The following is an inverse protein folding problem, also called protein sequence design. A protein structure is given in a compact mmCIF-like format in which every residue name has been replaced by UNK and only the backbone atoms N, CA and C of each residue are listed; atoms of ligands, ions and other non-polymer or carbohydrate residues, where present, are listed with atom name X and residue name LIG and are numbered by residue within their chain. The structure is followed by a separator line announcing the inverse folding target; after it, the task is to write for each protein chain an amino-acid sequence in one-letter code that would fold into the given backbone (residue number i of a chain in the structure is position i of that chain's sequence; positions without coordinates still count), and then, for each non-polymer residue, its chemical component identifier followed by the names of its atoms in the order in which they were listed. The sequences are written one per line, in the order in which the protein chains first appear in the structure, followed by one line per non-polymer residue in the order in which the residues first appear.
data_IF_736754342212
#
_entry.id   IF_736754342212
#
_cell.length_a   1.000
_cell.length_b   1.000
_cell.length_c   1.000
_cell.angle_alpha   90.00
_cell.angle_beta   90.00
_cell.angle_gamma   90.00
#
_symmetry.space_group_name_H-M   'P 1'
#
loop_
_entity.id
_entity.type
_entity.pdbx_description
1 polymer ?
#
# COMPACT_ATOMS: atom_id res chain seq x y z
N UNK A 1 -25.44 9.60 11.92
CA UNK A 1 -24.21 10.07 12.60
C UNK A 1 -22.92 10.72 11.96
N UNK A 2 -23.04 11.76 11.72
CA UNK A 2 -21.29 12.47 11.03
C UNK A 2 -20.48 11.83 11.61
N UNK A 3 -19.77 10.18 10.81
CA UNK A 3 -18.61 9.98 10.90
C UNK A 3 -17.15 10.59 11.53
N UNK A 4 -16.81 11.06 12.57
CA UNK A 4 -15.86 11.64 12.78
C UNK A 4 -14.69 11.45 12.93
N UNK A 5 -13.91 11.71 11.60
CA UNK A 5 -12.55 11.68 11.73
C UNK A 5 -11.47 12.29 12.23
N UNK A 6 -10.33 12.07 12.12
CA UNK A 6 -9.20 12.82 13.46
C UNK A 6 -8.68 13.71 12.09
N UNK A 7 -8.61 14.65 12.14
CA UNK A 7 -8.02 15.54 11.52
C UNK A 7 -6.45 16.17 12.03
N UNK A 8 -5.57 15.80 11.49
CA UNK A 8 -3.88 15.85 11.78
C UNK A 8 -3.27 17.54 12.01
N UNK A 9 -2.67 17.71 13.09
CA UNK A 9 -1.68 18.90 12.79
C UNK A 9 -0.77 18.81 11.83
N UNK A 10 -0.02 19.85 11.98
CA UNK A 10 1.38 19.90 10.96
C UNK A 10 2.07 19.48 11.85
N UNK A 11 2.16 19.55 13.22
CA UNK A 11 2.79 18.40 14.12
C UNK A 11 3.08 16.95 14.19
N UNK A 12 1.86 16.64 13.63
CA UNK A 12 1.45 15.23 14.00
C UNK A 12 2.10 14.81 12.67
N UNK A 13 1.49 15.46 11.63
CA UNK A 13 2.10 15.11 10.49
C UNK A 13 3.13 14.62 10.34
N UNK A 14 4.23 15.95 10.63
CA UNK A 14 6.18 15.48 10.95
C UNK A 14 5.67 14.14 11.17
N UNK A 15 5.49 14.29 12.78
CA UNK A 15 5.64 12.57 13.51
C UNK A 15 5.13 11.19 12.35
N UNK A 16 4.05 11.44 11.85
CA UNK A 16 3.84 10.55 10.94
C UNK A 16 4.58 10.34 9.86
N UNK A 17 5.40 11.28 9.58
CA UNK A 17 6.70 11.19 8.94
C UNK A 17 7.37 10.51 8.67
N UNK A 18 7.95 10.74 10.03
CA UNK A 18 8.97 9.80 11.23
C UNK A 18 8.71 8.34 10.65
N UNK A 19 7.23 7.55 10.84
CA UNK A 19 7.16 6.08 10.59
C UNK A 19 6.97 6.18 9.31
N UNK A 20 6.51 6.88 9.11
CA UNK A 20 6.66 6.39 7.46
C UNK A 20 8.41 6.34 6.62
N UNK A 21 9.07 7.11 6.90
CA UNK A 21 10.15 7.06 6.29
C UNK A 21 10.72 5.84 7.28
N UNK A 22 10.50 5.36 8.10
CA UNK A 22 10.55 3.80 8.86
C UNK A 22 10.28 2.76 7.96
N UNK A 23 8.69 3.17 7.46
CA UNK A 23 8.29 1.59 6.85
C UNK A 23 8.81 1.99 5.61
N UNK A 24 9.51 3.44 4.93
CA UNK A 24 9.92 3.04 3.35
C UNK A 24 11.21 2.42 3.76
N UNK A 25 12.47 2.58 4.39
CA UNK A 25 13.52 1.68 4.96
C UNK A 25 13.12 0.62 5.40
N UNK A 26 12.42 -0.16 5.95
CA UNK A 26 12.21 -1.49 6.07
C UNK A 26 11.87 -2.34 4.87
N UNK A 27 10.80 -1.53 3.73
CA UNK A 27 10.27 -2.20 2.28
C UNK A 27 11.88 -2.17 1.59
N UNK A 28 12.69 -1.08 1.66
CA UNK A 28 13.42 -0.99 1.02
C UNK A 28 14.63 -1.78 1.21
N UNK A 29 14.87 -2.31 2.37
CA UNK A 29 15.26 -3.56 2.96
C UNK A 29 15.62 -4.77 2.55
N UNK A 30 13.86 -5.05 2.71
CA UNK A 30 13.22 -6.52 1.99
C UNK A 30 13.48 -6.13 0.50
N UNK A 31 13.19 -5.22 -0.08
CA UNK A 31 13.23 -5.12 -1.73
C UNK A 31 14.76 -5.94 -2.11
N UNK A 32 15.38 -5.44 -1.48
CA UNK A 32 16.96 -5.18 -1.29
C UNK A 32 17.34 -6.84 -1.36
N UNK A 33 16.58 -7.56 -0.31
CA UNK A 33 16.74 -8.84 -0.07
C UNK A 33 15.79 -9.54 -0.93
N UNK A 34 15.10 -9.54 -1.76
CA UNK A 34 14.34 -10.33 -2.89
C UNK A 34 15.14 -10.95 -3.51
N UNK A 35 15.00 -12.41 -3.59
CA UNK A 35 16.17 -13.07 -4.61
C UNK A 35 15.59 -14.18 -5.03
N UNK A 36 15.80 -15.77 -6.08
CA UNK A 36 15.44 -16.90 -5.64
C UNK A 36 16.05 -17.41 -4.54
N UNK A 37 15.34 -18.39 -3.22
CA UNK A 37 15.85 -18.99 -2.20
C UNK A 37 15.27 -18.16 -1.22
N UNK A 38 15.13 -17.19 -0.76
CA UNK A 38 14.99 -16.72 0.25
C UNK A 38 13.39 -16.91 0.50
N UNK A 39 13.24 -17.06 1.64
CA UNK A 39 12.04 -17.44 2.35
C UNK A 39 11.07 -15.91 2.74
N UNK A 40 9.67 -16.25 2.72
CA UNK A 40 8.87 -14.88 2.95
C UNK A 40 9.37 -14.73 4.38
N UNK A 41 9.44 -15.79 5.35
CA UNK A 41 10.03 -15.51 6.79
C UNK A 41 11.20 -14.61 6.97
N UNK A 42 12.42 -15.15 6.19
CA UNK A 42 13.43 -14.18 6.10
C UNK A 42 13.53 -12.75 5.94
N UNK A 43 11.82 -12.15 5.02
CA UNK A 43 12.00 -11.26 4.39
C UNK A 43 11.06 -10.63 5.67
N UNK A 44 10.43 -11.24 6.38
CA UNK A 44 9.66 -10.82 7.74
C UNK A 44 10.95 -10.49 8.98
N UNK A 45 11.75 -11.01 8.87
CA UNK A 45 12.81 -10.32 10.07
C UNK A 45 13.98 -9.64 9.51
N UNK A 46 13.64 -9.47 8.38
CA UNK A 46 14.65 -7.79 7.19
C UNK A 46 13.61 -6.91 8.03
N UNK A 47 12.60 -6.69 7.79
CA UNK A 47 11.54 -5.73 8.26
C UNK A 47 11.73 -5.62 9.69
N UNK A 48 11.56 -6.52 10.68
CA UNK A 48 11.12 -6.42 12.43
C UNK A 48 12.32 -5.50 12.42
N UNK A 49 13.50 -6.75 12.10
CA UNK A 49 15.04 -6.07 12.51
C UNK A 49 15.25 -4.69 12.17
N UNK A 50 14.98 -4.13 10.82
CA UNK A 50 14.86 -2.76 10.45
C UNK A 50 14.23 -2.11 11.62
N UNK A 51 12.57 -2.40 11.46
CA UNK A 51 11.82 -1.22 12.40
C UNK A 51 12.72 -1.24 13.92
N UNK A 52 12.60 -2.22 14.50
CA UNK A 52 13.00 -2.28 16.01
C UNK A 52 14.65 -1.24 16.03
N UNK A 53 15.01 -1.67 15.08
CA UNK A 53 17.21 -0.92 15.17
C UNK A 53 16.51 0.57 15.06
N UNK A 54 15.70 1.26 14.30
CA UNK A 54 15.35 2.44 13.84
C UNK A 54 14.06 3.30 15.23
N UNK A 55 13.80 2.49 16.22
CA UNK A 55 13.21 2.33 17.23
C UNK A 55 11.63 2.43 17.24
N UNK A 56 11.01 2.18 16.30
CA UNK A 56 9.75 1.66 15.68
C UNK A 56 8.80 0.19 16.39
N UNK A 57 8.44 0.28 16.21
CA UNK A 57 7.54 -1.22 16.43
C UNK A 57 6.33 -1.26 14.95
N UNK A 58 6.70 -2.72 15.20
CA UNK A 58 5.91 -3.36 13.57
C UNK A 58 4.62 -3.18 13.91
N UNK A 59 3.64 -2.38 13.58
CA UNK A 59 2.46 -1.87 13.71
C UNK A 59 1.53 -3.31 13.28
N UNK A 60 1.73 -4.02 12.15
CA UNK A 60 0.77 -5.48 12.04
C UNK A 60 1.06 -6.59 13.27
N UNK A 61 1.93 -6.02 14.11
CA UNK A 61 2.32 -7.52 15.60
C UNK A 61 1.34 -6.67 16.49
N UNK A 62 0.55 -5.50 16.45
CA UNK A 62 -0.34 -5.21 17.17
C UNK A 62 -1.52 -5.28 17.13
N UNK A 63 -2.05 -5.73 15.56
CA UNK A 63 -3.34 -6.19 15.02
C UNK A 63 -3.99 -7.94 15.97
N UNK A 64 -4.75 -7.59 16.45
CA UNK A 64 -4.86 -9.10 17.00
C UNK A 64 -5.02 -10.16 16.17
N UNK A 65 -4.09 -11.28 16.80
CA UNK A 65 -4.19 -12.58 16.12
C UNK A 65 -2.65 -12.27 15.02
N UNK A 66 -2.45 -11.44 14.57
CA UNK A 66 -1.11 -11.84 13.63
C UNK A 66 -0.30 -11.46 14.19
N UNK A 67 0.98 -11.99 13.82
CA UNK A 67 2.35 -12.29 15.08
C UNK A 67 3.42 -11.80 13.87
N UNK A 68 2.89 -11.37 12.79
CA UNK A 68 4.28 -11.31 11.70
C UNK A 68 4.49 -9.22 11.16
N UNK A 69 6.16 -9.08 10.85
CA UNK A 69 6.08 -7.60 10.83
C UNK A 69 5.06 -7.19 9.19
N UNK A 70 5.27 -8.04 8.21
CA UNK A 70 5.11 -7.66 7.05
C UNK A 70 3.91 -8.89 6.51
N UNK A 71 3.24 -8.44 5.32
CA UNK A 71 2.39 -9.65 5.05
C UNK A 71 3.20 -9.60 3.61
N UNK A 72 3.35 -10.79 3.26
CA UNK A 72 4.02 -11.56 1.86
C UNK A 72 3.79 -12.23 1.17
N UNK A 73 3.02 -11.85 -0.04
CA UNK A 73 1.16 -12.76 -0.89
C UNK A 73 2.39 -12.73 -2.05
N UNK A 74 2.15 -13.97 -2.46
CA UNK A 74 3.14 -14.32 -3.53
C UNK A 74 2.22 -14.81 -4.74
N UNK A 75 2.09 -14.35 -6.03
CA UNK A 75 0.88 -14.78 -7.10
C UNK A 75 -0.19 -14.77 -6.73
N UNK A 76 -1.01 -15.66 -6.55
CA UNK A 76 -2.34 -15.45 -6.78
C UNK A 76 -2.96 -15.22 -5.35
N UNK A 77 -2.02 -15.14 -4.25
CA UNK A 77 -2.44 -14.51 -2.95
C UNK A 77 -1.78 -13.00 -2.91
N UNK A 78 -3.23 -12.05 -2.71
CA UNK A 78 -3.34 -11.24 -3.40
C UNK A 78 -3.06 -9.91 -2.50
N UNK A 79 -3.40 -10.00 -1.33
CA UNK A 79 -2.97 -9.28 0.30
C UNK A 79 -2.92 -10.19 1.73
N UNK A 80 -2.16 -10.04 2.48
CA UNK A 80 -2.29 -10.97 3.65
C UNK A 80 -1.57 -11.70 3.53
N UNK A 81 -1.10 -12.36 2.78
CA UNK A 81 0.05 -13.81 2.55
C UNK A 81 0.84 -14.11 4.59
N UNK A 82 0.87 -14.86 4.83
CA UNK A 82 1.17 -14.92 6.22
C UNK A 82 3.02 -15.52 5.98
N UNK A 83 3.50 -14.65 6.19
CA UNK A 83 5.41 -15.25 6.18
C UNK A 83 5.85 -16.29 6.91
N UNK A 84 6.48 -17.22 6.02
CA UNK A 84 6.48 -18.51 6.26
C UNK A 84 7.98 -18.76 5.72
N UNK A 85 7.82 -20.45 5.35
CA UNK A 85 9.07 -21.02 5.49
C UNK A 85 8.69 -21.27 3.29
N UNK A 86 7.94 -20.54 3.13
CA UNK A 86 8.02 -20.41 1.97
C UNK A 86 8.98 -19.92 0.88
N UNK A 87 9.46 -20.46 -0.08
CA UNK A 87 10.91 -20.26 -0.77
C UNK A 87 10.17 -19.59 -2.08
N UNK A 88 10.80 -18.35 -2.29
CA UNK A 88 10.37 -17.79 -3.28
C UNK A 88 11.35 -17.99 -4.53
N UNK A 89 10.67 -18.25 -5.90
CA UNK A 89 11.26 -18.66 -6.91
C UNK A 89 11.53 -17.71 -8.04
N UNK A 90 12.29 -17.74 -9.08
CA UNK A 90 12.65 -16.90 -10.14
C UNK A 90 11.36 -16.13 -11.09
N UNK A 91 10.61 -15.53 -10.91
CA UNK A 91 9.43 -14.88 -11.75
C UNK A 91 8.43 -14.90 -10.81
N UNK A 92 8.13 -15.02 -9.56
CA UNK A 92 7.28 -14.79 -8.52
C UNK A 92 6.94 -13.41 -8.22
N UNK A 93 5.59 -12.91 -8.04
CA UNK A 93 4.77 -11.88 -8.21
C UNK A 93 5.34 -11.65 -6.89
N UNK A 94 5.32 -11.03 -5.68
CA UNK A 94 5.73 -10.89 -4.58
C UNK A 94 5.04 -9.51 -4.27
N UNK A 95 4.34 -9.13 -3.23
CA UNK A 95 3.36 -8.46 -2.71
C UNK A 95 3.83 -8.20 -1.46
N UNK A 96 4.80 -6.79 -1.10
CA UNK A 96 5.54 -7.23 0.49
C UNK A 96 4.57 -5.82 1.08
N UNK A 97 3.70 -5.71 1.61
CA UNK A 97 3.32 -4.88 3.09
C UNK A 97 3.87 -5.13 3.95
N UNK A 98 3.72 -3.72 4.56
CA UNK A 98 5.02 -3.37 5.91
C UNK A 98 4.08 -1.93 6.14
N UNK A 99 4.25 -1.96 7.76
CA UNK A 99 3.95 -0.60 8.44
C UNK A 99 4.66 -0.82 10.05
N UNK A 100 4.92 0.80 10.29
CA UNK A 100 5.57 0.62 11.70
C UNK A 100 5.11 1.95 12.47
N UNK A 101 5.08 1.61 13.61
CA UNK A 101 4.64 2.55 14.39
C UNK A 101 6.00 3.00 15.57
N UNK A 102 5.75 4.50 15.47
CA UNK A 102 6.83 5.50 16.23
C UNK A 102 6.48 6.63 17.05
N UNK A 103 6.01 6.39 18.10
CA UNK A 103 5.80 6.96 19.03
C UNK A 103 4.21 7.36 19.17
N UNK A 104 3.79 6.25 18.80
CA UNK A 104 2.63 6.06 18.87
C UNK A 104 1.75 7.01 17.60
N UNK A 105 2.39 7.20 16.39
CA UNK A 105 1.85 7.24 15.07
C UNK A 105 2.62 6.25 13.91
N UNK A 106 1.49 6.13 13.12
CA UNK A 106 1.54 5.05 11.99
C UNK A 106 2.12 5.59 10.72
N UNK A 107 2.45 4.34 10.05
CA UNK A 107 2.97 4.23 8.76
C UNK A 107 2.45 3.04 7.74
N UNK A 108 2.19 3.00 6.69
CA UNK A 108 1.92 1.82 6.14
C UNK A 108 2.16 2.09 4.45
N UNK A 109 2.52 1.19 4.20
CA UNK A 109 3.05 1.10 2.53
C UNK A 109 3.04 -0.23 2.09
N UNK A 110 2.95 -0.31 0.75
CA UNK A 110 3.05 -2.03 0.26
C UNK A 110 3.83 -1.60 -1.23
N UNK A 111 4.56 -2.97 -1.75
CA UNK A 111 5.11 -2.44 -2.97
C UNK A 111 4.72 -3.97 -3.68
N UNK A 112 4.72 -4.15 -4.46
CA UNK A 112 4.87 -5.46 -5.87
C UNK A 112 5.88 -5.55 -6.77
N UNK A 113 6.79 -6.49 -6.87
CA UNK A 113 7.89 -6.80 -7.64
C UNK A 113 7.94 -8.12 -7.95
N UNK A 114 9.01 -8.59 -9.31
CA UNK A 114 9.18 -9.82 -9.47
C UNK A 114 10.78 -10.40 -8.96
N UNK A 115 10.64 -11.32 -8.60
CA UNK A 115 11.70 -11.88 -7.94
C UNK A 115 12.68 -12.69 -9.46
N UNK A 116 13.76 -11.47 -9.19
CA UNK A 116 14.96 -11.53 -10.42
C UNK A 116 15.09 -13.48 -10.93
N UNK A 117 15.66 -13.43 -11.90
CA UNK A 117 16.19 -14.86 -12.97
C UNK A 117 15.39 -15.38 -13.77
N UNK A 118 14.09 -14.65 -14.29
CA UNK A 118 12.49 -15.45 -14.80
C UNK A 118 13.02 -14.21 -16.24
N UNK A 119 12.33 -15.15 -17.13
CA UNK A 119 12.21 -14.31 -18.33
C UNK A 119 10.66 -14.85 -19.17
N UNK A 120 10.59 -14.30 -19.96
CA UNK A 120 9.16 -15.01 -20.76
C UNK A 120 7.62 -14.10 -20.90
N UNK A 121 6.43 -14.61 -21.74
CA UNK A 121 5.31 -14.18 -21.22
C UNK A 121 4.79 -13.69 -20.10
N UNK A 122 4.92 -14.88 -19.36
CA UNK A 122 4.33 -14.78 -18.03
C UNK A 122 4.87 -13.12 -17.23
N UNK A 123 5.98 -13.39 -17.02
CA UNK A 123 6.92 -12.27 -16.62
C UNK A 123 6.69 -10.51 -16.96
N UNK A 124 6.28 -10.88 -18.22
CA UNK A 124 5.85 -9.12 -18.91
C UNK A 124 4.56 -9.34 -18.52
N UNK A 125 4.07 -9.74 -17.90
CA UNK A 125 2.34 -9.74 -17.82
C UNK A 125 2.12 -9.58 -16.10
N UNK A 126 3.16 -9.92 -15.77
CA UNK A 126 3.28 -9.83 -13.82
C UNK A 126 3.94 -8.54 -13.63
N UNK A 127 4.45 -8.35 -14.62
CA UNK A 127 5.46 -6.76 -14.59
C UNK A 127 4.06 -5.44 -14.88
N UNK A 128 3.75 -5.81 -16.27
CA UNK A 128 2.04 -5.00 -16.00
C UNK A 128 0.95 -4.81 -15.69
N UNK A 129 0.95 -6.17 -14.56
CA UNK A 129 0.38 -5.60 -13.34
C UNK A 129 0.37 -5.03 -12.38
N UNK A 130 1.62 -5.04 -11.87
CA UNK A 130 2.35 -4.22 -11.31
C UNK A 130 2.70 -3.07 -11.57
N UNK A 131 3.23 -2.77 -12.74
CA UNK A 131 2.92 -1.67 -13.11
C UNK A 131 1.75 -0.44 -12.90
N UNK A 132 1.00 -1.06 -13.59
CA UNK A 132 -0.57 -0.86 -13.63
C UNK A 132 -0.98 -0.51 -12.36
N UNK A 133 -0.58 -1.51 -11.45
CA UNK A 133 -1.09 -1.34 -9.52
C UNK A 133 -0.85 0.12 -9.21
N UNK A 134 0.74 0.39 -9.72
CA UNK A 134 1.80 1.19 -9.02
C UNK A 134 1.11 2.62 -10.06
N UNK A 135 0.78 2.61 -11.00
CA UNK A 135 0.29 3.89 -11.79
C UNK A 135 -0.98 3.79 -11.47
N UNK A 136 -1.74 3.07 -10.88
CA UNK A 136 -3.26 3.40 -10.16
C UNK A 136 -3.28 4.31 -8.74
N UNK A 137 -1.83 3.61 -7.98
CA UNK A 137 -2.02 4.49 -7.09
C UNK A 137 -1.53 5.98 -7.25
N UNK A 138 -0.64 6.22 -7.92
CA UNK A 138 0.02 7.51 -7.98
C UNK A 138 -1.27 8.09 -8.87
N UNK A 139 -1.99 7.83 -9.81
CA UNK A 139 -3.16 8.23 -9.99
C UNK A 139 -4.19 8.83 -9.27
N UNK A 140 -4.30 7.63 -8.30
CA UNK A 140 -5.58 7.99 -6.45
C UNK A 140 -4.59 8.78 -6.29
N UNK A 141 -3.44 9.27 -5.86
CA UNK A 141 -2.59 10.32 -4.62
C UNK A 141 -2.87 11.77 -5.94
N UNK A 142 -2.33 11.47 -6.88
CA UNK A 142 -2.65 13.23 -7.63
C UNK A 142 -4.15 13.48 -7.89
N UNK A 143 -4.77 12.43 -8.02
CA UNK A 143 -6.04 13.16 -7.33
C UNK A 143 -6.55 13.89 -6.32
N UNK A 144 -6.18 13.08 -5.48
CA UNK A 144 -6.00 13.65 -3.78
C UNK A 144 -5.84 14.50 -4.06
N UNK A 145 -4.62 14.86 -4.47
CA UNK A 145 -3.91 16.47 -4.52
C UNK A 145 -5.20 17.65 -4.76
N UNK A 146 -5.65 17.33 -5.93
CA UNK A 146 -6.87 18.75 -6.04
C UNK A 146 -8.36 18.15 -5.77
N UNK A 147 -8.70 16.95 -4.71
CA UNK A 147 -9.95 16.61 -4.74
C UNK A 147 -10.50 17.71 -3.77
N UNK A 148 -12.02 17.31 -4.21
CA UNK A 148 -12.98 18.12 -2.89
C UNK A 148 -13.47 17.40 -1.89
N UNK A 149 -13.89 16.09 -3.07
CA UNK A 149 -14.44 14.65 -2.01
C UNK A 149 -13.25 13.77 -2.16
N UNK A 150 -13.67 12.36 -1.12
CA UNK A 150 -12.42 11.61 -1.04
C UNK A 150 -12.26 10.52 -2.30
N UNK A 151 -14.03 10.34 -2.46
CA UNK A 151 -14.11 9.24 -3.44
C UNK A 151 -13.79 9.46 -5.04
N UNK A 152 -13.60 10.88 -5.01
CA UNK A 152 -12.93 10.81 -6.17
C UNK A 152 -11.54 10.11 -6.72
N UNK A 153 -10.77 9.85 -5.33
CA UNK A 153 -9.40 9.09 -5.58
C UNK A 153 -9.53 7.58 -6.22
N UNK A 154 -11.32 6.84 -5.54
CA UNK A 154 -11.48 5.75 -6.46
C UNK A 154 -11.38 5.64 -7.85
N UNK A 155 -12.54 6.82 -7.98
CA UNK A 155 -12.30 6.96 -9.24
C UNK A 155 -11.03 7.19 -10.43
N UNK A 156 -10.29 7.73 -9.81
CA UNK A 156 -8.95 7.98 -10.50
C UNK A 156 -8.07 6.83 -10.78
N UNK A 157 -8.20 6.24 -9.52
CA UNK A 157 -7.87 4.71 -9.53
C UNK A 157 -8.34 3.68 -10.46
N UNK A 158 -9.55 3.29 -10.65
CA UNK A 158 -10.47 2.66 -11.31
C UNK A 158 -9.95 3.37 -12.44
N UNK A 159 -10.11 4.43 -13.48
CA UNK A 159 -9.72 5.02 -14.42
C UNK A 159 -8.62 4.70 -15.02
N UNK A 160 -7.52 4.68 -14.35
CA UNK A 160 -6.53 4.30 -14.60
C UNK A 160 -6.36 2.70 -15.29
N UNK A 161 -6.67 1.87 -13.91
CA UNK A 161 -6.32 0.44 -13.93
C UNK A 161 -7.17 0.01 -15.79
N UNK A 162 -8.77 0.58 -15.72
CA UNK A 162 -8.79 0.22 -16.60
C UNK A 162 -9.06 0.90 -18.01
N UNK A 163 -8.49 1.94 -18.06
CA UNK A 163 -7.66 2.53 -19.18
C UNK A 163 -6.32 1.47 -19.66
N UNK A 164 -5.96 0.54 -19.28
CA UNK A 164 -4.69 -0.12 -19.12
C UNK A 164 -5.25 -1.54 -19.65
N UNK A 165 -6.15 -1.99 -19.17
CA UNK A 165 -6.17 -3.32 -19.41
C UNK A 165 -7.50 -3.90 -18.42
N UNK A 166 -8.41 -5.14 -18.48
CA UNK A 166 -9.67 -5.40 -17.95
C UNK A 166 -9.37 -5.89 -16.76
N UNK A 167 -8.62 -5.12 -16.02
CA UNK A 167 -8.00 -6.14 -14.73
C UNK A 167 -9.40 -6.31 -13.50
N UNK A 168 -9.25 -6.84 -12.73
CA UNK A 168 -9.79 -7.23 -11.34
C UNK A 168 -9.61 -6.25 -10.69
N UNK A 169 -10.67 -5.19 -10.03
CA UNK A 169 -10.26 -4.32 -9.03
C UNK A 169 -10.56 -5.25 -6.85
N UNK A 170 -9.98 -5.07 -6.17
CA UNK A 170 -10.83 -5.57 -5.34
C UNK A 170 -11.80 -4.67 -4.76
N UNK A 171 -13.36 -5.28 -4.56
CA UNK A 171 -13.97 -4.32 -3.54
C UNK A 171 -13.64 -4.50 -2.08
N UNK A 172 -13.49 -5.81 -1.68
CA UNK A 172 -13.68 -5.82 -0.47
C UNK A 172 -12.57 -5.27 0.86
N UNK A 173 -11.47 -4.91 -0.17
CA UNK A 173 -10.59 -4.56 0.68
C UNK A 173 -10.20 -3.09 0.15
N UNK A 174 -9.68 -1.97 0.97
CA UNK A 174 -10.11 -0.66 0.51
C UNK A 174 -8.75 0.14 1.50
N UNK A 175 -8.33 1.45 0.94
CA UNK A 175 -7.70 2.12 2.06
C UNK A 175 -8.23 2.81 3.27
N UNK A 176 -7.64 3.21 3.98
CA UNK A 176 -7.96 4.17 5.03
C UNK A 176 -7.69 4.98 5.46
N UNK A 177 -8.05 5.95 6.43
CA UNK A 177 -7.81 6.93 7.59
C UNK A 177 -6.45 6.30 8.14
N UNK A 178 -5.39 7.45 8.17
CA UNK A 178 -4.22 6.43 9.51
C UNK A 178 -3.71 7.65 10.46
N UNK A 179 -3.44 7.10 10.91
CA UNK A 179 -2.92 8.23 12.17
C UNK A 179 -2.28 7.68 13.56
N UNK A 180 -3.23 7.74 14.87
CA UNK A 180 -2.58 6.85 16.02
C UNK A 180 -3.26 5.53 15.83
N UNK A 181 -3.73 4.96 14.57
CA UNK A 181 -4.20 3.66 14.86
C UNK A 181 -3.72 3.79 13.46
N UNK A 182 -3.30 2.23 12.90
CA UNK A 182 -2.75 2.11 11.48
C UNK A 182 -4.10 2.33 10.73
N UNK A 183 -5.17 1.73 11.24
CA UNK A 183 -6.73 1.82 10.24
C UNK A 183 -7.82 2.61 11.29
N UNK A 184 -8.07 3.79 10.17
CA UNK A 184 -8.94 4.78 11.00
C UNK A 184 -10.18 5.19 10.12
N UNK A 185 -11.18 5.64 10.42
CA UNK A 185 -12.32 6.35 9.22
C UNK A 185 -11.36 7.29 8.45
N UNK A 186 -12.07 8.11 7.36
CA UNK A 186 -12.47 7.21 6.38
C UNK A 186 -12.16 6.05 5.38
N UNK A 187 -12.92 5.46 5.24
CA UNK A 187 -12.48 4.16 3.92
C UNK A 187 -11.84 5.43 2.61
N UNK A 188 -11.37 4.40 1.88
CA UNK A 188 -10.76 5.37 0.49
C UNK A 188 -10.85 4.08 -0.53
N UNK A 189 -11.98 4.39 -1.21
CA UNK A 189 -12.44 3.57 -2.26
C UNK A 189 -11.59 3.46 -3.28
N UNK A 190 -11.22 2.27 -3.81
CA UNK A 190 -9.74 2.18 -5.31
C UNK A 190 -10.71 1.89 -6.31
N UNK A 191 -12.15 2.29 -6.20
CA UNK A 191 -13.19 2.38 -7.39
C UNK A 191 -14.31 3.19 -6.93
N UNK A 192 -15.35 3.45 -7.95
CA UNK A 192 -15.82 4.45 -7.90
C UNK A 192 -17.08 3.82 -7.52
N UNK A 193 -17.98 4.48 -6.45
CA UNK A 193 -18.75 4.50 -5.38
C UNK A 193 -19.73 5.57 -5.78
N UNK A 194 -20.88 5.50 -5.47
CA UNK A 194 -22.38 6.13 -5.62
C UNK A 194 -22.06 7.54 -4.71
N UNK A 195 -21.61 7.05 -3.48
CA UNK A 195 -21.24 8.29 -2.28
C UNK A 195 -20.03 9.24 -3.02
N UNK A 196 -20.02 10.15 -2.46
CA UNK A 196 -18.84 11.27 -2.96
C UNK A 196 -17.87 10.90 -1.98
N UNK A 197 -18.54 10.77 -0.79
CA UNK A 197 -17.35 10.82 0.72
C UNK A 197 -17.06 11.83 1.56
N UNK A 198 -16.42 11.84 2.40
CA UNK A 198 -15.92 13.06 2.90
C UNK A 198 -15.13 14.39 2.35
N UNK A 199 -15.35 15.42 2.85
CA UNK A 199 -14.43 16.76 2.32
C UNK A 199 -12.92 15.91 2.75
N UNK A 200 -12.51 16.55 1.39
CA UNK A 200 -10.87 16.76 1.55
C UNK A 200 -10.18 18.12 2.10
N UNK A 201 -9.73 17.90 3.16
CA UNK A 201 -9.27 19.07 4.14
C UNK A 201 -7.84 19.10 4.72
N UNK A 202 -7.33 20.07 5.51
CA UNK A 202 -6.10 20.19 5.37
C UNK A 202 -6.10 19.25 7.12
N UNK A 203 -4.90 18.29 7.34
CA UNK A 203 -5.25 17.21 8.35
C UNK A 203 -5.77 15.70 7.91
N UNK A 204 -6.32 15.84 6.43
CA UNK A 204 -6.43 14.49 6.53
C UNK A 204 -5.66 13.90 6.11
N UNK A 205 -5.46 12.35 6.76
CA UNK A 205 -4.27 11.37 6.51
C UNK A 205 -4.46 9.89 5.67
N UNK A 206 -4.35 9.27 5.09
CA UNK A 206 -5.15 8.33 4.70
C UNK A 206 -4.02 7.62 3.45
N UNK A 207 -4.17 6.27 3.99
CA UNK A 207 -3.32 4.81 2.98
C UNK A 207 -4.42 4.83 2.10
N UNK A 208 -3.50 4.85 0.66
CA UNK A 208 -4.29 4.88 -0.97
C UNK A 208 -4.03 3.37 -1.38
N UNK A 209 -4.60 2.14 -1.58
CA UNK A 209 -3.77 1.25 -1.28
C UNK A 209 -4.43 0.23 -2.74
N UNK A 210 -4.43 0.41 -3.88
CA UNK A 210 -5.47 -0.09 -4.99
C UNK A 210 -4.72 -1.67 -4.74
N UNK A 211 -5.43 -2.74 -5.12
CA UNK A 211 -5.05 -4.05 -4.75
C UNK A 211 -5.94 -5.25 -6.64
N UNK A 212 -5.40 -4.99 -7.27
CA UNK A 212 -5.78 -5.59 -8.06
C UNK A 212 -5.06 -6.65 -8.77
N UNK A 213 -6.32 -7.60 -9.96
CA UNK A 213 -5.93 -8.85 -10.12
C UNK A 213 -6.28 -9.16 -11.66
N UNK A 214 -4.69 -9.88 -12.21
CA UNK A 214 -4.84 -10.05 -13.89
C UNK A 214 -6.50 -10.67 -14.26
N UNK A 215 -7.20 -11.60 -13.70
CA UNK A 215 -7.87 -12.10 -13.88
C UNK A 215 -9.35 -10.90 -13.24
N UNK A 216 -10.10 -12.45 -12.42
CA UNK A 216 -11.76 -11.67 -11.87
C UNK A 216 -11.27 -11.07 -10.89
N UNK A 217 -11.82 -10.48 -9.89
CA UNK A 217 -12.20 -9.52 -8.43
C UNK A 217 -12.03 -10.70 -7.78
N UNK A 218 -13.03 -11.50 -7.93
CA UNK A 218 -13.45 -12.53 -6.49
C UNK A 218 -11.99 -13.19 -5.84
N UNK A 219 -12.27 -13.46 -4.97
CA UNK A 219 -11.59 -13.80 -3.78
C UNK A 219 -12.30 -14.90 -2.62
N UNK A 220 -11.01 -15.40 -2.28
CA UNK A 220 -11.53 -16.10 -0.75
C UNK A 220 -10.02 -15.80 -0.08
N UNK A 221 -10.27 -16.73 1.43
CA UNK A 221 -9.81 -16.42 2.19
C UNK A 221 -9.06 -17.81 2.37
N UNK A 222 -7.79 -17.67 2.88
CA UNK A 222 -6.93 -19.04 2.29
C UNK A 222 -7.43 -19.77 3.79
N UNK A 223 -6.65 -21.18 4.16
CA UNK A 223 -7.18 -21.70 5.01
C UNK A 223 -6.29 -21.04 6.77
N UNK A 224 -5.52 -20.20 6.31
CA UNK A 224 -4.79 -20.09 7.35
C UNK A 224 -5.72 -18.39 8.41
N UNK A 225 -6.75 -18.17 7.43
CA UNK A 225 -8.15 -17.64 7.99
C UNK A 225 -7.28 -15.97 7.57
N UNK A 226 -6.08 -15.89 6.81
CA UNK A 226 -5.59 -14.27 6.53
C UNK A 226 -5.64 -13.90 5.01
N UNK A 227 -4.69 -15.13 4.46
CA UNK A 227 -4.17 -15.20 3.26
C UNK A 227 -5.70 -14.59 2.46
N UNK A 228 -5.14 -13.91 1.45
CA UNK A 228 -6.92 -13.29 0.28
C UNK A 228 -6.09 -13.60 -0.73
N UNK A 229 -6.83 -15.18 -1.69
CA UNK A 229 -5.84 -15.45 -3.20
C UNK A 229 -7.40 -15.46 -3.75
N UNK A 230 -6.78 -15.46 -5.31
CA UNK A 230 -7.85 -15.37 -5.99
C UNK A 230 -8.80 -16.32 -6.53
N UNK A 231 -9.92 -16.41 -6.89
CA UNK A 231 -10.82 -17.63 -7.01
C UNK A 231 -10.37 -18.20 -8.20
N UNK A 232 -9.91 -17.51 -9.04
CA UNK A 232 -9.30 -18.01 -10.83
C UNK A 232 -7.83 -18.49 -10.54
N UNK A 233 -7.51 -18.58 -9.63
CA UNK A 233 -5.62 -18.36 -9.34
C UNK A 233 -4.98 -17.25 -10.67
N UNK A 234 -5.82 -16.50 -10.95
CA UNK A 234 -5.05 -15.18 -11.63
C UNK A 234 -4.10 -14.21 -10.60
N UNK A 235 -2.80 -13.84 -10.69
CA UNK A 235 -1.79 -13.11 -9.94
C UNK A 235 -2.65 -11.90 -9.47
N UNK A 236 -2.25 -11.55 -8.12
CA UNK A 236 -2.47 -10.16 -7.65
C UNK A 236 -1.19 -9.17 -7.36
N UNK A 237 -1.72 -8.10 -7.44
CA UNK A 237 -0.63 -6.82 -7.29
C UNK A 237 -1.08 -5.80 -6.46
N UNK A 238 -0.68 -5.43 -5.11
CA UNK A 238 -0.81 -4.31 -4.32
C UNK A 238 0.36 -3.36 -4.09
N UNK A 239 -0.08 -2.06 -4.03
CA UNK A 239 0.71 -0.67 -3.89
C UNK A 239 0.11 -0.15 -3.09
N UNK A 240 0.98 0.49 -2.12
CA UNK A 240 0.58 1.20 -1.12
C UNK A 240 1.44 2.68 -0.30
N UNK A 241 0.02 3.46 -0.25
CA UNK A 241 1.51 4.94 0.36
C UNK A 241 0.60 5.45 1.18
N UNK A 242 1.01 5.69 2.61
CA UNK A 242 0.40 6.62 3.42
C UNK A 242 0.61 8.35 3.08
N UNK A 243 -0.25 9.06 2.91
CA UNK A 243 -0.46 10.45 2.31
C UNK A 243 -0.78 11.80 3.41
N UNK A 244 -0.36 12.61 3.16
CA UNK A 244 -1.00 13.90 3.92
C UNK A 244 -1.44 14.57 3.33
N UNK A 245 -2.90 15.50 3.87
CA UNK A 245 -3.52 16.54 3.31
C UNK A 245 -3.12 17.46 3.88
N UNK A 246 -2.26 18.93 3.96
CA UNK A 246 -1.75 19.92 4.55
C UNK A 246 -2.56 21.11 4.06
N UNK A 247 -2.54 22.38 4.54
CA UNK A 247 -2.51 23.85 4.29
C UNK A 247 -2.08 24.51 2.76
N UNK A 248 -0.50 23.61 2.53
CA UNK A 248 0.14 23.91 1.56
C UNK A 248 0.58 23.14 0.26
N UNK A 249 -0.54 21.70 0.16
CA UNK A 249 -0.83 20.78 -0.30
C UNK A 249 -0.73 19.33 -0.35
N UNK A 250 0.11 18.38 -0.89
CA UNK A 250 0.05 16.66 -0.55
C UNK A 250 1.89 16.69 -0.39
N UNK A 251 1.61 15.77 0.54
CA UNK A 251 2.68 14.82 0.97
C UNK A 251 2.65 13.44 0.97
N UNK A 252 3.39 12.75 0.61
CA UNK A 252 3.72 11.16 0.49
C UNK A 252 4.58 10.64 1.71
N UNK A 253 3.94 10.19 2.94
CA UNK A 253 4.63 10.10 3.96
C UNK A 253 5.76 9.03 4.14
N UNK A 254 5.50 8.26 2.89
CA UNK A 254 5.96 6.65 2.97
C UNK A 254 7.11 6.54 1.50
N UNK A 255 7.25 7.75 1.02
CA UNK A 255 7.94 8.14 -0.09
C UNK A 255 9.40 9.03 0.31
N UNK A 256 10.51 8.47 0.18
CA UNK A 256 11.66 9.11 0.40
C UNK A 256 11.65 10.08 -0.07
N UNK A 257 11.19 10.71 -0.79
CA UNK A 257 11.67 11.62 -1.65
C UNK A 257 10.15 12.60 -1.35
N UNK A 258 9.01 11.85 -1.02
CA UNK A 258 7.79 12.54 -0.15
C UNK A 258 7.02 12.80 -1.22
N UNK A 259 7.00 11.72 -2.48
CA UNK A 259 6.39 11.50 -4.11
C UNK A 259 6.78 12.12 -4.88
N UNK A 260 7.96 13.43 -5.00
CA UNK A 260 7.95 14.19 -6.38
C UNK A 260 8.09 12.90 -7.65
N UNK A 261 8.71 12.03 -7.59
CA UNK A 261 9.30 11.34 -8.68
C UNK A 261 7.55 11.03 -9.10
N UNK A 262 7.06 10.52 -8.24
CA UNK A 262 5.26 9.63 -8.27
C UNK A 262 4.36 10.61 -8.96
N UNK A 263 4.34 11.75 -8.29
CA UNK A 263 3.94 12.74 -9.04
C UNK A 263 4.33 13.77 -9.98
N UNK A 264 5.55 13.71 -10.28
CA UNK A 264 6.00 14.29 -11.85
C UNK A 264 4.80 13.82 -13.07
N UNK A 265 4.85 12.97 -13.31
CA UNK A 265 3.98 12.47 -14.63
C UNK A 265 2.63 13.51 -14.73
N UNK A 266 1.58 13.89 -13.61
CA UNK A 266 0.65 14.46 -13.09
C UNK A 266 1.00 15.81 -13.09
N UNK A 267 2.01 16.68 -13.24
CA UNK A 267 2.43 17.94 -12.96
C UNK A 267 2.33 18.12 -11.47
N UNK A 268 2.47 17.57 -10.47
CA UNK A 268 2.31 17.87 -8.94
C UNK A 268 3.27 17.65 -8.34
N UNK A 269 3.85 19.22 -7.96
CA UNK A 269 4.99 18.95 -6.93
C UNK A 269 4.29 18.50 -5.43
N UNK A 270 4.93 17.90 -4.82
CA UNK A 270 4.59 17.80 -3.13
C UNK A 270 5.20 18.42 -2.45
N UNK A 271 4.68 18.88 -1.11
CA UNK A 271 4.76 20.13 -0.13
C UNK A 271 5.28 19.56 1.06
N UNK A 272 7.04 19.88 1.55
CA UNK A 272 7.07 18.51 2.86
C UNK A 272 6.72 20.06 3.79
N UNK A 273 6.48 19.26 5.15
CA UNK A 273 6.42 20.36 6.25
C UNK A 273 7.49 20.50 7.03
N UNK A 274 8.91 19.89 6.12
CA UNK A 274 9.87 20.13 7.08
C UNK A 274 10.45 21.60 7.07
#
# INVERSE_FOLDING_TARGET
MRKSYELKTNEQIRKMRAAGLLTAKALANVKAAIKPGVTTLELDQIAEKTIRDGGGIPNFQLVPGYFHTICASVNSTVVHGIPSNQVLEAGDXVSIDCGAEIAGWNGDSAFTVIVPGAQGELIKQRQQLSDVCQGSLWAGIAALAGAKKLNEVGVAVQEHVLSQAPYGILEQYVGHGIGRSMHEDPAVFNYRVRDQGPKVVPGLCVAIEPMITSGDQKTFIQDDDWGVATADSSDGAHWEHSVAVHEKGIWVLTAEDGGVEGLKPFGITPVSLD
#
